data_IF_764753880191
#
_entry.id   IF_764753880191
#
_cell.length_a   1.000
_cell.length_b   1.000
_cell.length_c   1.000
_cell.angle_alpha   90.00
_cell.angle_beta   90.00
_cell.angle_gamma   90.00
#
_symmetry.space_group_name_H-M   'P 1'
#
loop_
_entity.id
_entity.type
_entity.pdbx_description
1 polymer ?
#
# COMPACT_ATOMS: atom_id res chain seq x y z
N UNK A 1 -11.04 48.38 -53.50
CA UNK A 1 -10.75 48.64 -52.10
C UNK A 1 -12.23 48.63 -51.50
N UNK A 2 -13.29 49.67 -51.75
CA UNK A 2 -14.63 49.32 -51.02
C UNK A 2 -15.17 48.32 -50.64
N UNK A 3 -15.02 46.87 -51.71
CA UNK A 3 -15.85 45.33 -50.96
C UNK A 3 -15.20 44.79 -50.43
N UNK A 4 -13.93 45.01 -50.30
CA UNK A 4 -12.96 44.10 -49.31
C UNK A 4 -13.07 44.55 -47.85
N UNK A 5 -13.27 46.01 -47.66
CA UNK A 5 -13.80 46.36 -46.14
C UNK A 5 -14.59 45.91 -45.68
N UNK A 6 -16.27 45.51 -46.85
CA UNK A 6 -17.16 45.32 -46.15
C UNK A 6 -17.60 43.73 -45.44
N UNK A 7 -16.92 42.79 -46.30
CA UNK A 7 -16.15 41.79 -45.95
C UNK A 7 -15.81 41.37 -44.46
N UNK A 8 -14.62 41.79 -44.48
CA UNK A 8 -13.95 42.19 -43.11
C UNK A 8 -14.44 42.56 -41.92
N UNK A 9 -15.07 43.67 -41.95
CA UNK A 9 -16.17 44.15 -40.83
C UNK A 9 -17.51 43.34 -40.70
N UNK A 10 -18.21 42.44 -41.58
CA UNK A 10 -18.88 41.42 -41.56
C UNK A 10 -18.57 40.25 -40.36
N UNK A 11 -17.32 39.94 -40.84
CA UNK A 11 -16.88 38.69 -40.47
C UNK A 11 -16.50 39.40 -38.73
N UNK A 12 -15.95 40.44 -38.40
CA UNK A 12 -15.52 40.64 -37.31
C UNK A 12 -17.12 40.86 -36.32
N UNK A 13 -18.34 41.21 -37.06
CA UNK A 13 -19.25 41.35 -36.02
C UNK A 13 -19.99 40.02 -35.74
N UNK A 14 -19.67 39.01 -37.22
CA UNK A 14 -20.01 37.65 -36.79
C UNK A 14 -19.89 37.30 -35.89
N UNK A 15 -17.91 37.33 -35.30
CA UNK A 15 -17.55 36.44 -34.20
C UNK A 15 -17.54 37.09 -33.34
N UNK A 16 -18.02 38.36 -33.06
CA UNK A 16 -18.52 38.93 -31.51
C UNK A 16 -19.73 38.29 -31.47
N UNK A 17 -20.55 38.14 -32.30
CA UNK A 17 -21.80 37.94 -31.74
C UNK A 17 -21.86 36.48 -31.42
N UNK A 18 -21.57 35.65 -32.31
CA UNK A 18 -20.80 34.45 -32.05
C UNK A 18 -20.47 34.05 -30.43
N UNK A 19 -19.53 34.08 -29.99
CA UNK A 19 -18.57 34.08 -29.03
C UNK A 19 -19.92 35.06 -27.65
N UNK A 20 -20.69 36.26 -27.82
CA UNK A 20 -21.51 36.52 -27.00
C UNK A 20 -22.56 35.56 -26.44
N UNK A 21 -23.54 34.70 -27.54
CA UNK A 21 -23.76 34.10 -27.36
C UNK A 21 -23.35 32.89 -26.49
N UNK A 22 -21.54 32.13 -27.31
CA UNK A 22 -21.29 31.06 -26.39
C UNK A 22 -21.44 31.61 -25.27
N UNK A 23 -20.59 32.51 -24.42
CA UNK A 23 -21.07 32.98 -22.80
C UNK A 23 -22.09 32.99 -22.47
N UNK A 24 -23.00 33.22 -23.04
CA UNK A 24 -24.29 33.24 -22.30
C UNK A 24 -24.78 31.38 -22.07
N UNK A 25 -24.80 30.81 -23.10
CA UNK A 25 -24.84 29.30 -22.95
C UNK A 25 -24.09 28.66 -21.87
N UNK A 26 -22.48 28.84 -22.06
CA UNK A 26 -21.73 28.58 -21.17
C UNK A 26 -22.38 28.71 -19.28
N UNK A 27 -22.52 29.98 -19.22
CA UNK A 27 -23.43 30.41 -18.20
C UNK A 27 -25.05 29.47 -17.55
N UNK A 28 -25.55 29.27 -18.39
CA UNK A 28 -26.64 28.20 -18.85
C UNK A 28 -26.19 26.97 -18.01
N UNK A 29 -25.20 26.34 -18.87
CA UNK A 29 -24.28 25.12 -18.13
C UNK A 29 -24.11 25.04 -16.75
N UNK A 30 -23.53 26.66 -16.77
CA UNK A 30 -22.92 26.46 -15.30
C UNK A 30 -24.16 26.57 -14.10
N UNK A 31 -24.72 27.50 -14.72
CA UNK A 31 -25.92 27.77 -13.27
C UNK A 31 -27.25 26.49 -13.19
N UNK A 32 -27.14 25.78 -14.80
CA UNK A 32 -27.85 24.06 -13.96
C UNK A 32 -26.47 23.21 -13.84
N UNK A 33 -25.58 23.33 -13.62
CA UNK A 33 -24.43 22.38 -12.70
C UNK A 33 -24.44 22.78 -11.24
N UNK A 34 -24.90 24.04 -10.83
CA UNK A 34 -24.99 24.71 -9.61
C UNK A 34 -26.23 24.02 -8.99
N UNK A 35 -27.47 24.26 -9.82
CA UNK A 35 -28.21 23.57 -9.17
C UNK A 35 -28.67 22.01 -8.83
N UNK A 36 -27.92 21.42 -9.85
CA UNK A 36 -28.24 19.90 -9.82
C UNK A 36 -27.23 19.92 -8.16
N UNK A 37 -25.70 20.51 -8.26
CA UNK A 37 -25.56 20.72 -6.83
C UNK A 37 -25.60 20.35 -5.47
N UNK A 38 -27.05 21.83 -5.74
CA UNK A 38 -27.49 21.83 -4.99
C UNK A 38 -28.98 20.97 -4.12
N UNK A 39 -28.75 20.00 -5.22
CA UNK A 39 -29.64 19.31 -4.89
C UNK A 39 -29.05 18.32 -4.82
N UNK A 40 -28.15 17.63 -4.37
CA UNK A 40 -27.68 16.67 -4.10
C UNK A 40 -27.21 15.78 -5.56
N UNK A 41 -27.29 15.81 -6.90
CA UNK A 41 -26.93 15.29 -8.38
C UNK A 41 -25.71 15.62 -7.90
N UNK A 42 -24.62 15.11 -7.81
CA UNK A 42 -23.45 15.06 -8.07
C UNK A 42 -23.43 14.58 -9.53
N UNK A 43 -23.72 13.36 -10.23
CA UNK A 43 -23.74 12.94 -11.45
C UNK A 43 -23.77 13.87 -12.66
N UNK A 44 -25.37 14.43 -12.72
CA UNK A 44 -25.89 15.90 -13.35
C UNK A 44 -25.15 17.15 -13.47
N UNK A 45 -24.85 17.20 -12.27
CA UNK A 45 -23.35 18.54 -12.00
C UNK A 45 -22.41 18.02 -12.67
N UNK A 46 -21.93 17.66 -12.61
CA UNK A 46 -20.29 17.34 -13.14
C UNK A 46 -20.45 17.45 -14.75
N UNK A 47 -21.21 16.61 -15.49
CA UNK A 47 -21.84 16.97 -16.92
C UNK A 47 -22.08 18.10 -16.97
N UNK A 48 -22.65 19.00 -16.31
CA UNK A 48 -23.14 20.67 -16.98
C UNK A 48 -21.97 21.02 -16.89
N UNK A 49 -21.12 20.52 -15.65
CA UNK A 49 -19.73 21.72 -15.53
C UNK A 49 -19.04 21.70 -16.52
N UNK A 50 -18.61 19.98 -16.89
CA UNK A 50 -17.99 19.72 -18.40
C UNK A 50 -18.49 20.41 -19.81
N UNK A 51 -20.05 20.46 -19.61
CA UNK A 51 -20.06 21.50 -20.51
C UNK A 51 -20.35 22.90 -20.66
N UNK A 52 -20.13 23.66 -19.59
CA UNK A 52 -19.80 24.63 -19.41
C UNK A 52 -18.49 25.10 -19.61
N UNK A 53 -17.67 24.43 -19.21
CA UNK A 53 -15.28 24.06 -19.12
C UNK A 53 -15.65 24.61 -20.64
N UNK A 54 -16.11 23.36 -21.66
CA UNK A 54 -16.02 23.10 -22.76
C UNK A 54 -16.62 24.38 -24.25
N UNK A 55 -17.38 24.73 -23.65
CA UNK A 55 -17.59 25.82 -24.14
C UNK A 55 -17.32 27.13 -23.47
N UNK A 56 -16.83 27.47 -22.64
CA UNK A 56 -16.49 28.55 -21.83
C UNK A 56 -15.28 29.00 -22.61
N UNK A 57 -14.09 28.00 -22.51
CA UNK A 57 -12.85 28.06 -22.83
C UNK A 57 -12.78 28.44 -24.51
N UNK A 58 -13.94 28.43 -25.23
CA UNK A 58 -13.68 28.88 -26.62
C UNK A 58 -13.94 30.15 -26.57
N UNK A 59 -14.42 30.68 -25.51
CA UNK A 59 -15.10 32.14 -25.40
C UNK A 59 -13.81 32.96 -25.34
N UNK A 60 -12.87 32.41 -24.97
CA UNK A 60 -11.24 33.60 -24.24
C UNK A 60 -11.53 34.08 -23.24
N UNK A 61 -10.91 35.35 -22.69
CA UNK A 61 -11.37 36.30 -22.14
C UNK A 61 -12.55 36.63 -21.59
N UNK A 62 -13.57 36.26 -22.41
CA UNK A 62 -15.33 36.28 -21.69
C UNK A 62 -15.80 35.06 -20.99
N UNK A 63 -14.78 34.18 -21.51
CA UNK A 63 -15.37 33.10 -20.89
C UNK A 63 -14.70 32.13 -19.33
N UNK A 64 -12.92 33.32 -19.11
CA UNK A 64 -12.30 32.77 -18.43
C UNK A 64 -12.50 32.45 -16.48
N UNK A 65 -13.83 33.45 -16.42
CA UNK A 65 -14.20 33.07 -14.99
C UNK A 65 -14.80 31.90 -14.74
N UNK A 66 -15.62 31.63 -15.76
CA UNK A 66 -16.55 29.88 -15.52
C UNK A 66 -15.29 28.79 -15.66
N UNK A 67 -14.58 29.23 -16.54
CA UNK A 67 -13.48 28.20 -16.61
C UNK A 67 -12.57 27.60 -15.45
N UNK A 68 -12.32 28.76 -14.87
CA UNK A 68 -11.52 28.55 -13.16
C UNK A 68 -12.92 27.85 -12.49
N UNK A 69 -14.06 28.65 -12.45
CA UNK A 69 -14.99 27.88 -11.56
C UNK A 69 -14.92 26.21 -11.76
N UNK A 70 -15.21 26.16 -13.19
CA UNK A 70 -15.29 24.62 -13.55
C UNK A 70 -14.32 23.72 -13.49
N UNK A 71 -13.28 24.13 -13.53
CA UNK A 71 -11.91 23.63 -13.03
C UNK A 71 -11.80 23.56 -11.40
N UNK A 72 -12.79 24.00 -10.58
CA UNK A 72 -12.40 24.28 -9.60
C UNK A 72 -13.52 23.11 -8.61
N UNK A 73 -14.70 23.20 -9.15
CA UNK A 73 -15.67 22.24 -8.78
C UNK A 73 -15.84 20.92 -9.45
N UNK A 74 -15.28 20.10 -10.54
CA UNK A 74 -15.33 19.22 -11.37
C UNK A 74 -14.45 18.20 -10.88
N UNK A 75 -12.97 18.55 -10.37
CA UNK A 75 -12.36 17.67 -9.60
C UNK A 75 -13.11 17.40 -8.31
N UNK A 76 -13.61 18.56 -7.60
CA UNK A 76 -13.67 18.72 -6.24
C UNK A 76 -15.36 16.92 -5.81
N UNK A 77 -16.39 17.57 -6.85
CA UNK A 77 -17.54 17.05 -7.07
C UNK A 77 -17.04 15.39 -7.70
N UNK A 78 -16.37 14.72 -8.27
CA UNK A 78 -15.83 13.73 -9.03
C UNK A 78 -15.34 12.87 -8.04
N UNK A 79 -14.51 13.78 -6.58
CA UNK A 79 -13.79 13.05 -5.33
C UNK A 79 -14.85 12.69 -4.85
N UNK A 80 -15.54 13.66 -4.65
CA UNK A 80 -16.59 13.22 -3.53
C UNK A 80 -17.88 12.05 -4.17
N UNK A 81 -18.09 12.28 -5.03
CA UNK A 81 -18.80 11.46 -6.03
C UNK A 81 -18.14 10.02 -5.62
N UNK A 82 -17.04 9.66 -6.16
CA UNK A 82 -16.24 8.77 -5.84
C UNK A 82 -16.24 8.15 -4.06
N UNK A 83 -16.16 8.81 -3.09
CA UNK A 83 -16.08 8.78 -1.80
C UNK A 83 -17.98 8.06 -1.89
N UNK A 84 -18.91 8.90 -1.90
CA UNK A 84 -20.16 8.44 -2.06
C UNK A 84 -20.13 6.45 -2.42
N UNK A 85 -19.43 6.07 -3.64
CA UNK A 85 -19.84 4.93 -3.97
C UNK A 85 -19.17 4.21 -3.57
N UNK A 86 -17.84 4.40 -2.65
CA UNK A 86 -17.16 3.65 -1.54
C UNK A 86 -18.13 3.19 -0.57
N UNK A 87 -18.61 4.66 -0.11
CA UNK A 87 -19.65 4.43 1.12
C UNK A 87 -20.76 3.16 0.85
N UNK A 88 -20.99 3.10 -0.12
CA UNK A 88 -21.88 1.95 -0.42
C UNK A 88 -21.44 0.92 -0.69
N UNK A 89 -20.18 0.71 -0.40
CA UNK A 89 -19.13 -0.71 -0.45
C UNK A 89 -19.21 -0.84 -2.46
N UNK A 90 -19.11 0.14 -3.14
CA UNK A 90 -18.62 0.24 -4.24
C UNK A 90 -16.87 0.61 -5.05
N UNK A 91 -15.95 0.25 -4.19
CA UNK A 91 -14.74 0.24 -3.83
C UNK A 91 -14.24 0.53 -5.99
N UNK A 92 -14.65 -0.29 -6.55
CA UNK A 92 -13.98 -0.53 -8.09
C UNK A 92 -14.53 0.55 -8.63
N UNK A 93 -16.01 1.01 -8.47
CA UNK A 93 -16.78 2.21 -9.03
C UNK A 93 -16.02 3.53 -8.75
N UNK A 94 -15.70 3.71 -7.55
CA UNK A 94 -15.28 5.12 -6.77
C UNK A 94 -13.87 4.79 -7.46
N UNK A 95 -13.03 3.84 -7.73
CA UNK A 95 -11.68 3.35 -8.93
C UNK A 95 -11.51 4.08 -9.44
N UNK A 96 -12.52 3.69 -10.59
CA UNK A 96 -12.80 3.94 -11.46
C UNK A 96 -13.11 5.32 -11.90
N UNK A 97 -14.27 5.90 -11.45
CA UNK A 97 -14.60 7.64 -11.42
C UNK A 97 -13.46 8.18 -10.78
N UNK A 98 -12.75 8.11 -10.25
CA UNK A 98 -11.36 8.90 -9.76
C UNK A 98 -10.35 9.18 -10.86
N UNK A 99 -10.38 7.45 -11.43
CA UNK A 99 -9.65 7.50 -12.49
C UNK A 99 -10.23 8.59 -14.13
N UNK A 100 -11.68 8.37 -14.09
CA UNK A 100 -12.04 9.53 -15.14
C UNK A 100 -11.71 10.99 -15.25
N UNK A 101 -12.30 11.23 -13.80
CA UNK A 101 -11.83 12.24 -13.23
C UNK A 101 -10.45 13.06 -13.50
N UNK A 102 -9.47 12.15 -13.03
CA UNK A 102 -7.68 12.24 -13.33
C UNK A 102 -7.91 12.44 -14.65
N UNK A 103 -8.20 11.89 -15.98
CA UNK A 103 -8.05 11.83 -16.84
C UNK A 103 -8.91 13.51 -17.75
N UNK A 104 -9.58 13.47 -17.16
CA UNK A 104 -10.80 15.34 -16.89
C UNK A 104 -9.83 16.23 -17.04
N UNK A 105 -9.23 16.25 -15.39
CA UNK A 105 -7.95 17.05 -15.01
C UNK A 105 -6.78 17.30 -15.83
N UNK A 106 -6.28 16.07 -16.32
CA UNK A 106 -4.75 15.99 -17.52
C UNK A 106 -5.78 17.12 -18.67
N UNK A 107 -6.70 16.42 -19.09
CA UNK A 107 -7.00 17.17 -20.11
C UNK A 107 -7.21 18.85 -20.01
N UNK A 108 -7.00 19.39 -18.45
CA UNK A 108 -7.48 20.67 -18.26
C UNK A 108 -5.77 21.38 -17.70
N UNK A 109 -5.05 20.54 -17.91
CA UNK A 109 -3.64 20.47 -17.23
C UNK A 109 -3.50 21.02 -15.85
N UNK A 110 -4.51 20.20 -14.91
CA UNK A 110 -4.76 20.51 -13.56
C UNK A 110 -3.72 19.40 -12.92
N UNK A 111 -2.82 19.58 -13.05
CA UNK A 111 -1.50 18.81 -12.26
C UNK A 111 -1.33 18.31 -11.31
N UNK A 112 -1.88 18.99 -10.34
CA UNK A 112 -1.79 19.22 -8.63
C UNK A 112 -3.12 17.90 -8.36
N UNK A 113 -4.14 18.18 -8.81
CA UNK A 113 -5.24 17.41 -8.75
C UNK A 113 -5.47 15.92 -9.18
N UNK A 114 -4.66 16.15 -10.37
CA UNK A 114 -4.62 14.84 -10.89
C UNK A 114 -3.60 14.13 -9.87
N UNK A 115 -2.48 14.56 -8.81
CA UNK A 115 -1.82 13.74 -8.18
C UNK A 115 -2.65 13.58 -6.95
N UNK A 116 -2.97 14.21 -6.54
CA UNK A 116 -4.55 14.12 -5.55
C UNK A 116 -5.38 13.04 -5.55
N UNK A 117 -6.00 13.60 -6.64
CA UNK A 117 -6.60 12.01 -7.23
C UNK A 117 -6.30 10.64 -7.38
N UNK A 118 -4.52 10.57 -8.04
CA UNK A 118 -4.26 9.08 -7.90
C UNK A 118 -3.47 8.77 -6.27
N UNK A 119 -3.17 9.80 -5.37
CA UNK A 119 -3.22 9.04 -4.12
C UNK A 119 -4.28 8.83 -3.64
N UNK A 120 -5.86 9.28 -3.76
CA UNK A 120 -7.23 8.77 -3.02
C UNK A 120 -6.97 6.76 -3.58
N UNK A 121 -6.80 6.70 -4.64
CA UNK A 121 -7.26 5.35 -5.40
C UNK A 121 -6.13 4.37 -4.68
N UNK A 122 -5.29 4.00 -4.28
CA UNK A 122 -4.66 3.24 -3.41
C UNK A 122 -5.46 3.15 -1.74
N UNK A 123 -6.09 4.22 -1.15
CA UNK A 123 -6.34 4.43 -0.35
C UNK A 123 -7.93 3.62 -0.20
N UNK A 124 -9.01 3.96 -0.88
CA UNK A 124 -10.00 3.05 -1.36
C UNK A 124 -9.90 1.50 -1.24
N UNK A 125 -9.13 1.39 -2.15
CA UNK A 125 -8.33 -0.16 -1.72
C UNK A 125 -8.07 -0.55 -0.22
N UNK A 126 -7.42 0.15 0.44
CA UNK A 126 -6.83 -0.25 1.87
C UNK A 126 -7.88 -0.02 2.44
N UNK A 127 -8.89 0.96 2.49
CA UNK A 127 -10.28 0.63 3.19
C UNK A 127 -10.95 -0.38 2.91
N UNK A 128 -11.05 -1.15 1.80
CA UNK A 128 -11.28 -2.45 0.90
C UNK A 128 -11.28 -3.52 2.07
N UNK A 129 -9.69 -3.36 2.17
CA UNK A 129 -8.82 -4.21 2.52
C UNK A 129 -9.20 -4.70 4.18
N UNK A 130 -8.75 -3.45 4.37
CA UNK A 130 -9.21 -3.45 6.26
C UNK A 130 -10.69 -3.66 7.14
N UNK A 131 -11.71 -3.62 5.63
CA UNK A 131 -13.02 -4.29 6.20
C UNK A 131 -13.09 -5.50 6.03
N UNK A 132 -12.26 -6.17 5.25
CA UNK A 132 -12.84 -7.88 4.59
C UNK A 132 -11.77 -8.50 5.78
N UNK A 133 -10.91 -7.68 6.28
CA UNK A 133 -9.94 -7.96 7.57
C UNK A 133 -11.06 -8.49 8.99
N UNK A 134 -11.38 -7.24 9.34
CA UNK A 134 -12.66 -7.24 10.20
C UNK A 134 -13.81 -8.31 10.43
N UNK A 135 -14.28 -8.72 8.51
CA UNK A 135 -15.21 -9.38 8.34
C UNK A 135 -14.49 -10.91 8.43
N UNK A 136 -13.41 -11.31 9.11
CA UNK A 136 -12.44 -12.02 8.25
C UNK A 136 -12.31 -12.97 6.96
N UNK A 137 -12.89 -11.82 6.20
CA UNK A 137 -13.15 -12.31 4.25
C UNK A 137 -11.26 -12.08 4.19
N UNK A 138 -10.41 -13.30 4.26
CA UNK A 138 -9.06 -12.96 4.03
C UNK A 138 -8.85 -13.56 3.08
N UNK A 139 -9.61 -13.61 1.76
CA UNK A 139 -9.28 -13.51 0.38
C UNK A 139 -9.65 -12.72 -0.35
N UNK A 140 -10.87 -11.35 0.09
CA UNK A 140 -10.98 -10.22 -0.35
C UNK A 140 -9.92 -9.54 0.43
N UNK A 141 -9.63 -9.06 1.42
CA UNK A 141 -8.47 -8.48 2.04
C UNK A 141 -7.20 -8.76 0.82
N UNK A 142 -6.79 -10.21 0.60
CA UNK A 142 -5.65 -10.22 0.34
C UNK A 142 -5.95 -9.47 -1.35
N UNK A 143 -6.97 -10.12 -2.08
CA UNK A 143 -7.33 -9.17 -3.22
C UNK A 143 -7.12 -7.64 -3.08
N UNK A 144 -7.74 -7.29 -2.41
CA UNK A 144 -7.53 -5.44 -2.06
C UNK A 144 -6.38 -5.24 -2.12
N UNK A 145 -5.92 -5.71 -0.92
CA UNK A 145 -4.17 -5.36 -1.20
C UNK A 145 -2.94 -5.47 -2.22
N UNK A 146 -3.82 -6.81 -3.00
CA UNK A 146 -2.64 -6.61 -4.21
C UNK A 146 -3.60 -5.35 -5.40
N UNK A 147 -4.69 -5.14 -5.54
CA UNK A 147 -5.22 -3.76 -5.92
C UNK A 147 -4.67 -2.75 -5.05
N UNK A 148 -3.84 -2.19 -4.16
CA UNK A 148 -3.27 -1.46 -3.56
C UNK A 148 -2.07 -1.51 -4.31
N UNK A 149 -1.27 -2.32 -4.40
CA UNK A 149 -0.11 -2.92 -4.33
C UNK A 149 0.24 -2.54 -6.02
N UNK A 150 -1.25 -2.76 -6.94
CA UNK A 150 -1.11 -2.60 -8.18
C UNK A 150 -1.15 -0.77 -8.64
N UNK A 151 -1.69 -0.18 -7.65
CA UNK A 151 -1.66 1.44 -8.20
C UNK A 151 -0.06 1.88 -7.30
N UNK A 152 0.40 1.19 -6.12
CA UNK A 152 1.42 1.95 -5.54
C UNK A 152 2.23 0.80 -4.94
N UNK A 153 3.08 0.06 -6.12
CA UNK A 153 3.62 -1.17 -5.95
C UNK A 153 5.01 -0.57 -4.41
N UNK A 154 4.89 0.47 -3.85
CA UNK A 154 6.14 0.76 -2.95
C UNK A 154 5.37 1.20 -1.52
N UNK A 155 3.86 0.88 -1.38
CA UNK A 155 3.09 0.66 -0.01
C UNK A 155 3.32 -0.59 0.26
N UNK A 156 4.05 -0.16 1.21
CA UNK A 156 5.01 -1.32 2.45
C UNK A 156 3.60 -1.69 3.21
N UNK A 157 3.10 -0.87 3.83
CA UNK A 157 1.80 -0.85 4.56
C UNK A 157 1.14 -2.05 4.20
N UNK A 158 0.34 -1.89 2.59
CA UNK A 158 -0.25 -2.94 2.29
C UNK A 158 0.72 -4.46 2.06
N UNK A 159 1.43 -4.39 1.50
CA UNK A 159 2.63 -5.49 1.50
C UNK A 159 2.75 -6.31 3.24
N UNK A 160 3.08 -5.39 4.21
CA UNK A 160 2.98 -5.98 5.21
C UNK A 160 1.62 -6.43 5.34
N UNK A 161 0.06 -5.85 5.55
CA UNK A 161 -0.76 -6.59 5.75
C UNK A 161 -0.90 -7.37 5.40
N UNK A 162 -1.27 -7.73 3.68
CA UNK A 162 -1.00 -9.07 2.92
C UNK A 162 -0.24 -10.06 3.30
N UNK A 163 0.73 -9.80 4.05
CA UNK A 163 1.86 -10.98 4.49
C UNK A 163 1.34 -11.14 5.57
N UNK A 164 1.02 -10.28 6.55
CA UNK A 164 0.43 -11.05 7.79
C UNK A 164 -1.31 -12.00 7.52
N UNK A 165 -1.91 -11.60 6.58
CA UNK A 165 -2.86 -12.69 6.29
C UNK A 165 -2.31 -13.79 5.56
N UNK A 166 -1.45 -13.71 4.43
CA UNK A 166 -1.10 -14.76 4.18
C UNK A 166 -0.71 -15.89 5.24
N UNK A 167 0.30 -15.64 6.27
CA UNK A 167 0.57 -16.31 7.27
C UNK A 167 -0.96 -16.94 8.27
N UNK A 168 -1.46 -16.31 8.32
CA UNK A 168 -2.67 -16.69 9.30
C UNK A 168 -3.55 -17.92 8.04
N UNK A 169 -3.55 -17.67 7.02
CA UNK A 169 -4.03 -18.69 6.12
C UNK A 169 -2.89 -19.85 5.62
N UNK A 170 -1.97 -19.74 6.35
CA UNK A 170 -0.23 -21.05 5.82
C UNK A 170 0.02 -20.99 4.53
N UNK A 171 0.05 -19.84 3.73
CA UNK A 171 0.31 -19.63 2.80
C UNK A 171 1.76 -19.02 2.46
N UNK A 172 2.40 -19.99 3.19
CA UNK A 172 3.94 -19.10 3.38
C UNK A 172 4.30 -18.87 2.51
N UNK A 173 4.58 -18.82 1.16
CA UNK A 173 5.81 -18.43 0.02
C UNK A 173 5.03 -16.91 -0.41
N UNK A 174 3.68 -16.89 -0.27
CA UNK A 174 2.79 -15.73 -0.37
C UNK A 174 3.58 -15.02 1.09
N UNK A 175 3.31 -15.11 1.62
CA UNK A 175 3.67 -14.27 2.93
C UNK A 175 4.93 -13.82 3.07
N UNK A 176 5.98 -14.72 2.77
CA UNK A 176 7.34 -14.39 2.70
C UNK A 176 7.78 -13.63 1.66
N UNK A 177 7.39 -13.46 0.37
CA UNK A 177 7.45 -12.36 -0.54
C UNK A 177 6.47 -11.13 -0.14
N UNK A 178 5.48 -11.27 0.47
CA UNK A 178 4.86 -9.74 0.45
C UNK A 178 6.00 -9.48 2.03
N UNK A 179 6.08 -10.31 3.01
CA UNK A 179 6.81 -9.17 3.63
C UNK A 179 8.37 -8.76 3.47
N UNK A 180 9.01 -9.66 2.79
CA UNK A 180 10.11 -8.99 2.08
C UNK A 180 9.98 -7.91 1.21
N UNK A 181 8.51 -7.49 0.05
CA UNK A 181 8.09 -6.41 -0.23
C UNK A 181 7.79 -5.19 0.83
N UNK A 182 7.13 -5.60 2.27
CA UNK A 182 7.45 -4.56 3.00
C UNK A 182 8.41 -3.87 3.58
N UNK A 183 9.16 -4.70 3.67
CA UNK A 183 10.61 -4.41 4.53
C UNK A 183 11.03 -3.91 4.00
N UNK A 184 11.73 -3.65 2.45
CA UNK A 184 11.81 -2.83 1.37
C UNK A 184 11.39 -1.55 1.20
N UNK A 185 9.96 -1.08 1.86
CA UNK A 185 9.53 -0.37 1.15
C UNK A 185 9.12 0.17 2.71
N UNK A 186 9.93 0.23 3.60
CA UNK A 186 10.17 1.00 5.09
C UNK A 186 8.89 0.59 6.25
N UNK A 187 8.89 -1.00 6.06
CA UNK A 187 8.71 -1.45 7.03
C UNK A 187 9.40 -2.69 7.44
N UNK A 188 10.68 -2.43 7.58
CA UNK A 188 11.22 -2.97 7.94
C UNK A 188 11.43 -4.33 9.06
N UNK A 189 11.08 -3.51 10.26
CA UNK A 189 10.86 -3.49 11.49
C UNK A 189 10.39 -4.93 11.69
N UNK A 190 9.09 -4.17 11.20
CA UNK A 190 7.62 -4.84 11.46
C UNK A 190 7.62 -6.55 10.86
N UNK A 191 7.92 -6.09 9.21
CA UNK A 191 8.38 -7.70 8.46
C UNK A 191 9.49 -8.56 9.12
N UNK A 192 10.33 -7.91 9.42
CA UNK A 192 11.27 -8.92 9.69
C UNK A 192 11.32 -9.62 10.72
N UNK A 193 10.54 -9.22 11.63
CA UNK A 193 9.87 -9.59 13.29
C UNK A 193 8.90 -11.01 12.98
N UNK A 194 8.27 -10.61 11.39
CA UNK A 194 7.30 -11.68 10.88
C UNK A 194 8.30 -12.96 10.79
N UNK A 195 9.05 -13.00 9.58
CA UNK A 195 9.58 -13.54 8.61
C UNK A 195 10.70 -14.06 10.00
N UNK A 196 11.42 -13.60 10.71
CA UNK A 196 11.81 -14.25 11.91
C UNK A 196 10.92 -15.15 13.09
N UNK A 197 9.75 -14.92 13.17
CA UNK A 197 8.80 -15.87 14.03
C UNK A 197 8.35 -16.65 12.96
N UNK A 198 8.03 -16.68 11.58
CA UNK A 198 7.98 -17.82 10.40
C UNK A 198 9.22 -18.66 10.87
N UNK A 199 10.40 -18.42 10.83
CA UNK A 199 11.17 -19.12 10.51
C UNK A 199 11.66 -20.40 12.34
N UNK A 200 11.07 -19.17 13.07
CA UNK A 200 11.23 -20.39 14.45
C UNK A 200 10.07 -21.43 14.41
N UNK A 201 8.96 -20.51 14.00
CA UNK A 201 8.10 -21.53 13.86
C UNK A 201 8.25 -23.49 13.31
N UNK A 202 9.36 -22.83 11.75
CA UNK A 202 9.68 -24.09 10.83
C UNK A 202 10.73 -24.69 11.81
N UNK A 203 11.55 -24.24 12.37
CA UNK A 203 12.68 -24.48 13.13
C UNK A 203 12.46 -25.71 14.25
N UNK A 204 11.02 -25.03 15.09
CA UNK A 204 10.55 -25.47 16.13
C UNK A 204 10.12 -27.18 15.53
N UNK A 205 9.23 -27.04 14.55
CA UNK A 205 8.60 -27.89 13.65
C UNK A 205 9.67 -29.67 12.92
N UNK A 206 10.49 -28.96 12.54
CA UNK A 206 11.70 -29.31 12.28
C UNK A 206 12.74 -29.99 13.28
N UNK A 207 13.16 -29.31 14.48
CA UNK A 207 13.43 -29.95 15.64
C UNK A 207 12.51 -30.90 16.38
N UNK A 208 11.50 -30.89 16.37
CA UNK A 208 10.49 -32.03 16.18
C UNK A 208 10.37 -33.16 15.66
N UNK A 209 10.66 -32.83 14.36
CA UNK A 209 10.83 -34.07 13.37
C UNK A 209 12.13 -34.77 13.43
N UNK A 210 13.05 -34.39 14.62
CA UNK A 210 14.39 -34.56 14.33
C UNK A 210 15.10 -34.04 13.35
N UNK A 211 14.36 -33.83 12.25
CA UNK A 211 15.85 -32.92 11.38
C UNK A 211 16.20 -31.57 11.57
N UNK A 212 17.12 -32.07 12.86
CA UNK A 212 18.43 -30.60 12.86
C UNK A 212 19.03 -29.85 12.09
N UNK A 213 19.29 -30.40 10.96
CA UNK A 213 20.13 -29.67 9.93
C UNK A 213 19.15 -28.64 9.43
N UNK A 214 18.13 -28.81 9.39
CA UNK A 214 17.13 -27.93 8.83
C UNK A 214 16.37 -27.02 9.90
N UNK A 215 16.59 -27.30 11.30
CA UNK A 215 16.25 -26.55 12.61
C UNK A 215 17.26 -25.39 12.96
N UNK A 216 18.27 -25.97 12.52
CA UNK A 216 19.62 -25.28 12.60
C UNK A 216 19.32 -23.84 11.41
N UNK A 217 19.36 -24.23 9.99
CA UNK A 217 19.01 -23.71 9.12
C UNK A 217 17.73 -22.68 8.97
N UNK A 218 16.90 -22.68 9.79
CA UNK A 218 15.94 -22.02 10.30
C UNK A 218 15.95 -21.19 11.21
N UNK A 219 16.63 -21.34 12.24
CA UNK A 219 17.34 -20.66 13.12
C UNK A 219 17.96 -19.81 13.00
N UNK A 220 19.02 -19.75 11.94
CA UNK A 220 20.17 -19.27 11.23
C UNK A 220 18.83 -18.08 10.71
N UNK A 221 18.71 -18.73 10.11
CA UNK A 221 17.43 -17.75 8.72
C UNK A 221 16.40 -16.63 10.04
N UNK A 222 15.86 -17.17 11.25
CA UNK A 222 15.21 -15.78 11.96
C UNK A 222 16.59 -15.33 12.39
N UNK A 223 17.72 -15.11 12.97
CA UNK A 223 18.06 -14.80 13.82
C UNK A 223 19.22 -13.48 12.41
N UNK A 224 19.07 -14.15 11.58
CA UNK A 224 19.30 -13.27 10.18
C UNK A 224 18.25 -11.83 10.36
N UNK A 225 17.13 -11.87 10.24
CA UNK A 225 16.19 -11.06 10.31
C UNK A 225 15.83 -10.28 11.50
N UNK A 226 15.67 -11.04 12.66
CA UNK A 226 15.66 -10.33 13.75
C UNK A 226 16.61 -10.91 14.95
N UNK A 227 18.17 -10.36 15.29
CA UNK A 227 18.90 -10.84 16.13
C UNK A 227 18.58 -11.08 17.31
N UNK A 228 17.19 -9.91 17.87
CA UNK A 228 16.87 -9.92 19.37
C UNK A 228 16.05 -11.30 19.11
N UNK A 229 15.80 -11.96 18.33
CA UNK A 229 15.05 -13.00 18.58
C UNK A 229 15.13 -14.35 19.03
N UNK A 230 15.17 -14.44 20.79
CA UNK A 230 16.03 -15.66 21.49
C UNK A 230 15.66 -16.80 21.17
N UNK A 231 14.30 -17.22 21.10
CA UNK A 231 14.00 -19.09 20.68
C UNK A 231 14.59 -18.93 19.45
N UNK A 232 14.85 -18.37 18.27
CA UNK A 232 15.87 -18.89 17.33
C UNK A 232 17.16 -19.25 17.60
N UNK A 233 17.91 -18.23 18.83
CA UNK A 233 18.97 -18.70 19.62
C UNK A 233 18.98 -19.78 19.88
N UNK A 234 17.89 -20.20 21.17
CA UNK A 234 17.85 -21.34 21.70
C UNK A 234 17.65 -22.59 20.91
N UNK A 235 16.55 -22.50 19.54
CA UNK A 235 16.51 -24.14 18.88
C UNK A 235 17.56 -23.67 18.30
N UNK A 236 18.58 -23.26 17.49
CA UNK A 236 19.78 -23.55 16.88
C UNK A 236 20.52 -24.11 17.92
N UNK A 237 21.03 -23.78 19.25
CA UNK A 237 21.52 -24.35 19.81
C UNK A 237 21.27 -25.50 19.69
N UNK A 238 20.13 -25.99 20.83
CA UNK A 238 19.90 -27.62 20.58
C UNK A 238 20.00 -28.34 19.10
N UNK A 239 19.64 -27.66 17.89
CA UNK A 239 19.77 -28.51 16.79
C UNK A 239 21.52 -28.36 16.66
N UNK A 240 22.34 -27.48 16.85
CA UNK A 240 24.05 -27.51 17.13
C UNK A 240 24.05 -28.82 17.62
N UNK A 241 24.19 -28.74 18.90
CA UNK A 241 24.10 -29.47 19.64
C UNK A 241 23.81 -31.17 19.48
N UNK A 242 22.11 -31.20 18.72
CA UNK A 242 22.18 -32.71 18.33
C UNK A 242 23.41 -33.16 16.86
N UNK A 243 23.65 -31.90 16.39
CA UNK A 243 24.63 -32.61 15.68
C UNK A 243 25.56 -32.66 15.78
N UNK A 244 26.56 -32.75 16.85
CA UNK A 244 27.75 -32.32 17.61
C UNK A 244 28.74 -31.44 17.25
N UNK A 245 27.71 -29.74 16.50
CA UNK A 245 28.53 -28.76 16.70
C UNK A 245 29.09 -28.07 17.70
N UNK A 246 29.50 -28.36 18.83
CA UNK A 246 29.43 -28.17 19.94
C UNK A 246 29.67 -26.45 20.02
N UNK A 247 30.96 -25.65 19.14
CA UNK A 247 31.29 -24.68 19.02
C UNK A 247 30.24 -23.70 19.11
N UNK A 248 29.50 -24.31 17.75
CA UNK A 248 28.31 -23.24 17.65
C UNK A 248 26.97 -23.40 18.48
N UNK A 249 26.76 -24.59 19.01
CA UNK A 249 25.89 -24.56 19.92
C UNK A 249 25.80 -24.07 21.05
N UNK A 250 27.54 -23.76 21.87
CA UNK A 250 28.07 -22.92 22.77
C UNK A 250 27.62 -21.36 22.23
N UNK A 251 27.82 -20.88 21.21
CA UNK A 251 27.63 -19.95 21.20
C UNK A 251 26.47 -19.49 20.95
N UNK A 252 25.41 -20.15 20.42
CA UNK A 252 24.01 -19.78 20.29
C UNK A 252 23.34 -19.91 21.63
N UNK A 253 23.80 -20.85 22.40
CA UNK A 253 22.86 -20.99 23.72
C UNK A 253 23.52 -19.60 24.41
N UNK A 254 24.91 -19.27 24.39
CA UNK A 254 25.38 -17.87 25.22
C UNK A 254 24.57 -16.75 25.01
N UNK A 255 24.03 -16.68 22.90
CA UNK A 255 23.24 -15.30 22.86
C UNK A 255 21.93 -15.68 23.52
N UNK A 256 21.73 -16.74 23.43
CA UNK A 256 20.50 -16.56 23.97
C UNK A 256 20.12 -16.68 25.58
N UNK A 257 21.19 -16.45 26.46
CA UNK A 257 21.70 -16.28 27.80
C UNK A 257 21.80 -14.96 27.93
N UNK A 258 22.21 -14.24 26.75
CA UNK A 258 21.78 -12.69 27.41
C UNK A 258 20.85 -12.26 26.97
N UNK A 259 19.66 -12.47 25.45
CA UNK A 259 18.59 -11.92 25.40
C UNK A 259 17.47 -12.18 26.35
N UNK A 260 18.13 -13.70 27.37
CA UNK A 260 17.40 -13.98 28.17
C UNK A 260 17.65 -14.83 29.65
N UNK A 261 18.02 -13.77 30.35
CA UNK A 261 19.30 -14.03 31.83
C UNK A 261 18.26 -14.59 32.70
N UNK A 262 17.21 -14.59 32.56
CA UNK A 262 16.19 -14.51 34.00
C UNK A 262 14.69 -15.54 33.37
N UNK A 263 15.36 -16.56 32.29
CA UNK A 263 14.12 -17.77 31.36
C UNK A 263 13.99 -18.84 32.51
N UNK A 264 12.93 -19.52 32.19
CA UNK A 264 12.82 -20.55 33.23
C UNK A 264 13.92 -21.29 33.20
N UNK A 265 13.97 -21.76 32.01
CA UNK A 265 15.50 -22.51 31.35
C UNK A 265 16.56 -22.21 31.28
N UNK A 266 16.59 -21.20 31.85
CA UNK A 266 18.40 -20.15 31.55
C UNK A 266 19.26 -20.72 32.51
N UNK A 267 19.03 -21.73 33.53
CA UNK A 267 19.83 -22.12 34.40
C UNK A 267 20.49 -23.48 33.82
N UNK A 268 19.56 -24.28 32.99
CA UNK A 268 19.40 -25.61 32.21
C UNK A 268 20.34 -25.39 31.00
N UNK A 269 20.28 -24.50 30.55
CA UNK A 269 21.05 -23.86 29.50
C UNK A 269 21.98 -23.44 29.77
N UNK A 270 22.43 -22.99 31.21
CA UNK A 270 24.10 -22.90 31.47
C UNK A 270 24.66 -24.18 31.74
N UNK A 271 24.19 -24.94 32.41
CA UNK A 271 24.38 -26.62 32.60
C UNK A 271 25.39 -26.67 31.18
N UNK A 272 24.02 -26.59 30.26
CA UNK A 272 24.90 -27.56 29.17
C UNK A 272 25.94 -26.80 27.93
N UNK A 273 25.68 -25.55 28.62
CA UNK A 273 26.76 -24.63 27.81
C UNK A 273 28.27 -25.12 28.61
N UNK A 274 27.79 -25.34 29.84
CA UNK A 274 29.63 -25.55 30.65
C UNK A 274 29.70 -27.33 30.58
N UNK A 275 28.67 -28.17 30.11
CA UNK A 275 29.11 -29.36 30.06
C UNK A 275 29.94 -29.52 28.32
N UNK A 276 29.20 -29.00 27.79
CA UNK A 276 29.98 -28.44 26.23
C UNK A 276 31.00 -28.09 25.74
N UNK A 277 31.43 -27.13 26.78
CA UNK A 277 32.94 -26.66 26.96
C UNK A 277 34.26 -27.24 27.61
N UNK A 278 33.67 -28.54 28.90
CA UNK A 278 34.52 -29.05 29.34
C UNK A 278 34.86 -30.71 28.21
N UNK A 279 33.64 -30.76 27.44
CA UNK A 279 34.21 -31.85 26.64
C UNK A 279 35.03 -31.66 25.34
N UNK A 280 34.54 -30.05 24.81
CA UNK A 280 35.70 -29.51 24.09
C UNK A 280 37.16 -29.52 24.15
N UNK A 281 37.42 -29.61 25.48
CA UNK A 281 38.94 -29.17 25.82
C UNK A 281 39.67 -30.29 25.71
N UNK A 282 40.70 -30.46 25.04
CA UNK A 282 41.64 -31.46 24.40
C UNK A 282 42.25 -32.18 25.28
N UNK A 283 42.30 -33.75 25.27
CA UNK A 283 42.75 -34.07 26.93
C UNK A 283 44.18 -33.62 27.48
N UNK A 284 44.12 -33.10 27.97
CA UNK A 284 45.30 -32.54 28.92
C UNK A 284 46.38 -33.98 28.91
N UNK A 285 47.55 -33.81 28.16
CA UNK A 285 48.37 -35.07 28.09
C UNK A 285 48.91 -35.24 29.11
N UNK A 286 48.30 -36.54 30.38
CA UNK A 286 49.13 -36.48 31.86
C UNK A 286 50.23 -36.83 31.13
N UNK A 287 51.30 -36.16 32.00
CA UNK A 287 52.41 -36.20 32.04
C UNK A 287 53.37 -37.07 33.38
#
# INVERSE_FOLDING_TARGET
MKKFLISVCSLFVAVAVVSAQDVNQATDFYNNAVSYYSNGNLVSAIESFKKAHEIAKQCGDDGAEIVVDCETYIPKLGMDLAKDMVAEGNYDGGVAKLSEIAALCESMGLTDEVEKINKMKPQFYMQQGNKAVKAKDYAGAVKAFDNVLALDPANGKAALLKGQILLSTNNVDAAKAALELAAKNGQEKAANRQLANLYVKQAKAASGAKNYAKALEFANQAISYDPTEANAYYLGGIAAQALKKNTEAISLFENYLVLKPAASNSQAVRQVVEALKKGNKPAEEED
#
